data_IF_803284868186
#
_entry.id   IF_803284868186
#
_cell.length_a   1.000
_cell.length_b   1.000
_cell.length_c   1.000
_cell.angle_alpha   90.00
_cell.angle_beta   90.00
_cell.angle_gamma   90.00
#
_symmetry.space_group_name_H-M   'P 1'
#
loop_
_entity.id
_entity.type
_entity.pdbx_description
1 polymer ?
#
# COMPACT_ATOMS: atom_id res chain seq x y z
N UNK A 1 -8.17 -14.48 -3.55
CA UNK A 1 -8.72 -14.39 -2.12
C UNK A 1 -8.52 -12.76 -1.87
N UNK A 2 -9.56 -12.41 -1.27
CA UNK A 2 -9.55 -11.16 -0.78
C UNK A 2 -8.43 -10.07 -0.09
N UNK A 3 -8.09 -8.90 -0.24
CA UNK A 3 -7.50 -8.23 0.18
C UNK A 3 -7.67 -8.26 1.49
N UNK A 4 -6.60 -8.13 2.49
CA UNK A 4 -6.84 -8.57 4.03
C UNK A 4 -6.97 -6.90 4.36
N UNK A 5 -7.62 -6.89 5.69
CA UNK A 5 -7.32 -5.81 6.39
C UNK A 5 -6.03 -5.13 6.66
N UNK A 6 -4.93 -6.08 6.72
CA UNK A 6 -3.82 -5.51 7.31
C UNK A 6 -3.23 -4.56 5.67
N UNK A 7 -3.48 -5.31 4.69
CA UNK A 7 -3.16 -5.28 3.23
C UNK A 7 -3.97 -3.68 3.12
N UNK A 8 -4.94 -3.46 2.96
CA UNK A 8 -5.82 -2.27 2.97
C UNK A 8 -5.27 -1.65 3.81
N UNK A 9 -5.38 -1.30 5.33
CA UNK A 9 -4.43 -0.14 6.03
C UNK A 9 -3.39 0.03 5.25
N UNK A 10 -2.63 -0.69 4.86
CA UNK A 10 -2.00 -0.36 4.00
C UNK A 10 -1.50 0.34 3.13
N UNK A 11 -2.83 0.32 2.04
CA UNK A 11 -3.46 0.77 1.23
C UNK A 11 -3.65 2.16 1.69
N UNK A 12 -4.22 2.54 2.34
CA UNK A 12 -4.69 3.62 2.92
C UNK A 12 -3.36 4.79 2.85
N UNK A 13 -2.81 4.00 4.28
CA UNK A 13 -1.38 4.65 4.47
C UNK A 13 -0.48 5.37 3.56
N UNK A 14 -0.58 4.71 2.29
CA UNK A 14 -0.01 4.79 0.94
C UNK A 14 -0.50 5.90 0.07
N UNK A 15 -1.67 6.14 0.40
CA UNK A 15 -2.74 7.12 -0.55
C UNK A 15 -2.70 8.04 0.12
N UNK A 16 -2.50 8.59 1.31
CA UNK A 16 -2.56 9.31 2.35
C UNK A 16 -1.45 10.09 1.92
N UNK A 17 -0.29 9.43 1.96
CA UNK A 17 1.37 9.95 1.85
C UNK A 17 1.10 11.00 0.41
N UNK A 18 0.50 9.77 -0.38
CA UNK A 18 0.26 10.24 -1.58
C UNK A 18 -0.40 11.65 -1.80
N UNK A 19 -1.46 11.94 -1.69
CA UNK A 19 -2.00 12.62 -1.79
C UNK A 19 -1.72 14.13 -0.83
N UNK A 20 -0.71 13.58 0.29
CA UNK A 20 -0.09 15.14 1.06
C UNK A 20 0.83 15.41 0.17
N UNK A 21 1.65 14.51 -0.77
CA UNK A 21 2.91 14.16 -1.38
C UNK A 21 2.46 15.58 -3.05
N UNK A 22 1.15 15.51 -3.06
CA UNK A 22 0.28 16.05 -4.16
C UNK A 22 0.41 15.75 -5.89
N UNK A 23 0.69 14.13 -5.59
CA UNK A 23 1.24 13.33 -6.73
C UNK A 23 0.13 11.95 -6.99
N UNK A 24 -0.77 12.25 -8.99
CA UNK A 24 -1.58 11.71 -8.55
C UNK A 24 -0.98 9.68 -8.58
N UNK A 25 -2.07 8.82 -8.61
CA UNK A 25 -1.59 7.04 -8.91
C UNK A 25 -0.16 6.99 -9.89
N UNK A 26 -0.51 7.63 -10.80
CA UNK A 26 0.24 7.10 -12.39
C UNK A 26 1.78 8.23 -12.10
N UNK A 27 1.73 9.26 -11.37
CA UNK A 27 2.93 9.38 -11.33
C UNK A 27 3.98 8.85 -10.40
N UNK A 28 2.97 8.41 -9.29
CA UNK A 28 3.78 7.31 -7.82
C UNK A 28 4.01 6.26 -8.65
N UNK A 29 3.34 5.68 -9.73
CA UNK A 29 3.86 4.65 -10.33
C UNK A 29 4.95 4.17 -11.41
N UNK A 30 5.08 5.50 -12.16
CA UNK A 30 5.99 6.09 -12.71
C UNK A 30 7.50 6.00 -11.95
N UNK A 31 7.44 6.73 -10.53
CA UNK A 31 8.36 7.17 -10.00
C UNK A 31 9.08 5.45 -9.24
N UNK A 32 8.24 4.68 -9.54
CA UNK A 32 8.51 3.24 -9.43
C UNK A 32 9.12 2.19 -10.16
N UNK A 33 8.85 2.70 -11.41
CA UNK A 33 9.14 2.17 -12.36
C UNK A 33 8.48 0.67 -12.66
N UNK A 34 6.76 1.46 -12.27
CA UNK A 34 5.90 0.29 -12.61
C UNK A 34 5.05 0.34 -13.47
N UNK A 35 3.92 -0.11 -13.84
CA UNK A 35 2.73 -0.19 -14.72
C UNK A 35 2.04 1.74 -14.41
N UNK A 36 1.91 2.10 -15.23
CA UNK A 36 1.02 3.16 -14.69
C UNK A 36 -0.26 3.16 -14.43
N UNK A 37 -0.66 1.93 -14.02
CA UNK A 37 -2.14 1.88 -13.78
C UNK A 37 -1.84 0.70 -12.14
N UNK A 38 -1.04 0.66 -11.63
CA UNK A 38 -0.54 -0.18 -10.59
C UNK A 38 -1.07 0.29 -9.30
N UNK A 39 -0.72 1.35 -9.50
CA UNK A 39 -1.25 2.51 -8.04
C UNK A 39 -2.46 2.41 -7.93
N UNK A 40 -3.08 3.23 -8.86
CA UNK A 40 -4.48 3.19 -9.42
C UNK A 40 -5.31 1.80 -9.19
N UNK A 41 -4.90 1.10 -9.39
CA UNK A 41 -5.52 -0.68 -9.12
C UNK A 41 -5.31 -0.92 -7.69
N UNK A 42 -3.90 -0.40 -7.17
CA UNK A 42 -4.01 -1.11 -5.54
C UNK A 42 -5.02 -0.31 -4.69
N UNK A 43 -4.78 1.31 -5.27
CA UNK A 43 -5.97 1.93 -4.53
C UNK A 43 -7.79 1.65 -4.39
N UNK A 44 -7.74 1.11 -5.81
CA UNK A 44 -9.17 0.75 -5.89
C UNK A 44 -9.75 -0.79 -5.38
N UNK A 45 -10.91 -0.42 -4.59
CA UNK A 45 -11.12 -1.67 -3.56
C UNK A 45 -12.07 -2.59 -4.34
N UNK A 46 -12.12 -2.50 -6.20
CA UNK A 46 -12.44 -3.43 -7.12
C UNK A 46 -11.39 -4.76 -7.16
N UNK A 47 -10.11 -3.93 -7.14
CA UNK A 47 -8.85 -4.72 -7.85
C UNK A 47 -7.97 -5.17 -6.29
N UNK A 48 -7.53 -6.35 -6.63
CA UNK A 48 -6.62 -6.85 -5.51
C UNK A 48 -4.95 -6.94 -5.66
N UNK A 49 -4.43 -5.88 -6.38
CA UNK A 49 -3.10 -5.69 -6.26
C UNK A 49 -2.86 -5.11 -4.78
N UNK A 50 -2.04 -5.20 -4.44
CA UNK A 50 -1.39 -5.20 -3.30
C UNK A 50 0.11 -4.58 -3.12
N UNK A 51 0.68 -4.33 -2.09
CA UNK A 51 2.39 -3.82 -2.11
C UNK A 51 2.70 -4.91 -1.36
N UNK A 52 3.90 -4.63 -1.30
CA UNK A 52 5.30 -5.89 -0.98
C UNK A 52 5.89 -5.02 -0.27
N UNK A 53 7.05 -5.82 0.56
CA UNK A 53 8.24 -4.86 1.54
C UNK A 53 8.85 -3.80 0.63
N UNK A 54 9.41 -4.57 -0.66
CA UNK A 54 10.08 -3.66 -1.74
C UNK A 54 9.33 -2.66 -1.99
N UNK A 55 7.89 -2.25 -2.43
CA UNK A 55 7.30 -1.31 -2.56
C UNK A 55 7.02 -0.32 -1.38
N UNK A 56 6.37 -1.03 -0.27
CA UNK A 56 7.13 -0.02 0.97
C UNK A 56 8.27 0.28 1.66
N UNK A 57 9.42 0.06 0.92
CA UNK A 57 10.76 0.87 1.74
C UNK A 57 11.21 1.78 0.40
N UNK A 58 10.34 1.44 -0.93
CA UNK A 58 10.25 2.29 -2.06
C UNK A 58 9.54 3.53 -2.22
N UNK A 59 8.47 3.63 -1.66
CA UNK A 59 7.60 4.28 -0.44
C UNK A 59 7.93 5.60 0.20
N UNK A 60 8.61 4.61 0.62
CA UNK A 60 9.58 5.18 2.20
C UNK A 60 10.26 6.19 1.83
N UNK A 61 11.18 5.62 1.18
CA UNK A 61 12.13 6.73 0.33
C UNK A 61 11.68 7.85 -0.32
N UNK A 62 10.35 7.62 -1.24
CA UNK A 62 9.97 8.56 -2.04
C UNK A 62 9.26 9.83 -1.10
N UNK A 63 8.92 9.56 -0.33
CA UNK A 63 7.99 10.59 0.89
C UNK A 63 9.08 10.45 2.16
N UNK A 64 10.47 10.26 2.08
CA UNK A 64 11.44 10.79 3.39
C UNK A 64 10.53 10.24 4.83
N UNK A 65 9.84 9.31 4.58
CA UNK A 65 9.43 8.48 6.00
C UNK A 65 9.61 7.40 6.34
N UNK A 66 9.62 6.66 7.41
CA UNK A 66 10.22 5.91 8.06
C UNK A 66 8.95 4.37 7.17
N UNK A 67 9.67 3.45 6.98
CA UNK A 67 8.44 2.23 6.85
C UNK A 67 7.91 1.40 7.29
N UNK A 68 7.93 1.85 8.68
CA UNK A 68 6.95 1.87 9.80
C UNK A 68 5.57 2.31 10.14
N UNK A 69 5.77 3.50 8.93
CA UNK A 69 4.58 4.59 8.85
C UNK A 69 3.29 3.87 7.88
N UNK A 70 3.80 3.46 7.18
CA UNK A 70 2.56 2.17 6.41
C UNK A 70 2.36 0.95 7.16
N UNK A 71 3.01 0.24 8.51
CA UNK A 71 2.36 -0.66 9.10
C UNK A 71 1.65 -0.27 10.44
N UNK A 72 1.13 -0.70 10.53
CA UNK A 72 -0.51 -0.93 11.93
C UNK A 72 0.83 -1.42 12.96
N UNK A 73 1.04 -0.03 13.84
CA UNK A 73 1.27 -0.77 15.70
C UNK A 73 0.82 -2.07 16.13
N UNK A 74 -0.32 -2.22 15.98
CA UNK A 74 -0.36 -3.87 16.83
C UNK A 74 -1.53 -4.56 15.46
N UNK A 75 -1.57 -5.61 15.32
CA UNK A 75 -2.10 -6.57 15.13
C UNK A 75 -3.16 -6.15 14.36
N UNK A 76 -4.06 -6.47 13.36
CA UNK A 76 -5.11 -6.44 12.98
C UNK A 76 -5.95 -7.92 12.87
N UNK A 77 -6.63 -8.21 14.08
CA UNK A 77 -7.19 -9.71 14.03
C UNK A 77 -8.18 -9.78 12.88
N UNK A 78 -8.23 -10.72 11.83
CA UNK A 78 -8.54 -11.06 11.08
C UNK A 78 -8.42 -12.10 10.89
N UNK A 79 -9.70 -13.27 10.24
CA UNK A 79 -9.47 -14.75 9.83
C UNK A 79 -9.02 -14.61 8.34
N UNK A 80 -7.78 -15.26 8.64
CA UNK A 80 -6.96 -15.60 6.94
C UNK A 80 -6.75 -16.78 6.89
N UNK A 81 -6.17 -17.42 6.26
CA UNK A 81 -5.07 -19.12 6.46
C UNK A 81 -3.88 -19.10 6.99
N UNK A 82 -3.66 -17.75 7.17
CA UNK A 82 -2.27 -17.85 8.39
C UNK A 82 -2.75 -17.57 9.78
N UNK A 83 -3.79 -16.91 10.51
CA UNK A 83 -4.41 -16.68 11.73
C UNK A 83 -5.79 -17.10 11.98
N UNK A 84 -6.04 -18.33 11.78
CA UNK A 84 -6.98 -19.66 12.21
C UNK A 84 -7.21 -20.81 11.24
N UNK A 85 -7.63 -21.90 11.32
CA UNK A 85 -8.38 -23.24 10.74
C UNK A 85 -9.61 -22.91 11.86
#
# INVERSE_FOLDING_TARGET
MEITSIERYTIEKVKEKRIAAGLSPRELSLLLGLDASYIAHAENPKYKNKYNLNHLNAFAVIFQCPVKDFIPRLPIPEETKYTLK
#
